data_IF_042178856328
#
_entry.id   IF_042178856328
#
_cell.length_a   1.000
_cell.length_b   1.000
_cell.length_c   1.000
_cell.angle_alpha   90.00
_cell.angle_beta   90.00
_cell.angle_gamma   90.00
#
_symmetry.space_group_name_H-M   'P 1'
#
loop_
_entity.id
_entity.type
_entity.pdbx_description
1 polymer ?
#
# COMPACT_ATOMS: atom_id res chain seq x y z
N UNK A 1 -1.73 2.39 43.62
CA UNK A 1 -2.70 3.34 42.45
C UNK A 1 -3.29 2.88 41.52
N UNK A 2 -4.32 2.29 42.07
CA UNK A 2 -5.67 1.80 41.02
C UNK A 2 -6.08 3.19 39.91
N UNK A 3 -5.51 3.11 38.69
CA UNK A 3 -6.86 4.36 37.94
C UNK A 3 -8.03 3.05 37.27
N UNK A 4 -9.15 3.56 38.21
CA UNK A 4 -10.52 3.97 37.98
C UNK A 4 -10.74 4.74 36.43
N UNK A 5 -10.81 3.37 35.70
CA UNK A 5 -11.24 4.08 33.92
C UNK A 5 -12.43 4.70 33.59
N UNK A 6 -12.91 5.38 33.53
CA UNK A 6 -14.31 5.93 33.51
C UNK A 6 -14.72 5.20 31.78
N UNK A 7 -15.88 4.65 31.73
CA UNK A 7 -16.40 4.20 30.76
C UNK A 7 -16.74 5.03 29.46
N UNK A 8 -16.08 5.00 28.35
CA UNK A 8 -16.15 6.14 27.34
C UNK A 8 -17.69 6.06 26.71
N UNK A 9 -18.36 6.85 26.62
CA UNK A 9 -19.91 6.96 26.28
C UNK A 9 -19.41 7.85 24.65
N UNK A 10 -20.01 7.25 23.34
CA UNK A 10 -19.76 7.09 22.21
C UNK A 10 -21.21 8.00 21.95
N UNK A 11 -21.70 8.90 21.40
CA UNK A 11 -22.78 9.74 20.97
C UNK A 11 -22.97 9.54 19.92
N UNK A 12 -23.69 7.78 19.30
CA UNK A 12 -24.14 8.14 18.02
C UNK A 12 -25.16 8.76 17.68
N UNK A 13 -25.34 9.24 16.53
CA UNK A 13 -26.62 10.00 16.02
C UNK A 13 -27.62 8.72 15.75
N UNK A 14 -29.19 9.18 16.24
CA UNK A 14 -30.14 7.99 16.11
C UNK A 14 -30.74 7.80 14.78
N UNK A 15 -30.49 8.39 13.67
CA UNK A 15 -30.43 8.71 12.25
C UNK A 15 -29.06 9.27 11.28
N UNK A 16 -29.20 7.94 10.40
CA UNK A 16 -27.81 8.72 9.43
C UNK A 16 -28.20 8.93 8.20
N UNK A 17 -28.02 10.33 7.74
CA UNK A 17 -28.79 11.04 6.33
C UNK A 17 -27.49 9.75 5.35
N UNK A 18 -28.40 9.35 4.28
CA UNK A 18 -27.61 8.31 3.46
C UNK A 18 -27.24 9.11 2.58
N UNK A 19 -27.66 10.82 2.33
CA UNK A 19 -27.29 12.31 1.79
C UNK A 19 -25.88 12.27 2.00
N UNK A 20 -25.02 12.03 3.00
CA UNK A 20 -23.87 12.62 3.29
C UNK A 20 -22.63 11.96 2.51
N UNK A 21 -21.83 12.94 1.65
CA UNK A 21 -21.00 12.21 0.67
C UNK A 21 -19.96 11.97 1.98
N UNK A 22 -19.30 10.61 1.47
CA UNK A 22 -18.46 10.00 2.46
C UNK A 22 -16.90 11.05 2.39
N UNK A 23 -16.58 10.98 3.50
CA UNK A 23 -15.23 11.91 4.07
C UNK A 23 -14.17 11.49 2.84
N UNK A 24 -13.43 12.33 2.55
CA UNK A 24 -12.35 11.47 1.11
C UNK A 24 -11.23 10.50 1.77
N UNK A 25 -11.16 10.98 2.70
CA UNK A 25 -10.09 9.40 3.63
C UNK A 25 -11.07 8.49 3.67
N UNK A 26 -12.36 8.31 4.35
CA UNK A 26 -12.77 7.39 4.49
C UNK A 26 -13.47 6.81 2.40
N UNK A 27 -13.47 7.81 2.05
CA UNK A 27 -13.49 7.11 -0.01
C UNK A 27 -11.75 6.54 -0.18
N UNK A 28 -10.64 7.14 -0.02
CA UNK A 28 -9.47 6.13 -0.24
C UNK A 28 -9.46 5.17 0.76
N UNK A 29 -9.71 4.87 1.64
CA UNK A 29 -9.28 3.73 3.16
C UNK A 29 -10.46 2.69 1.69
N UNK A 30 -11.65 3.00 1.54
CA UNK A 30 -12.39 1.67 0.84
C UNK A 30 -11.98 1.66 -0.19
N UNK A 31 -11.13 2.20 -1.05
CA UNK A 31 -10.21 1.93 -2.21
C UNK A 31 -9.40 0.81 -1.98
N UNK A 32 -8.47 1.52 -0.78
CA UNK A 32 -7.43 0.78 -0.46
C UNK A 32 -7.77 -0.79 -0.20
N UNK A 33 -8.77 -0.71 0.75
CA UNK A 33 -9.31 -2.35 0.91
C UNK A 33 -9.91 -3.14 -0.43
N UNK A 34 -10.51 -2.59 -1.54
CA UNK A 34 -10.80 -2.53 -2.49
C UNK A 34 -9.71 -3.20 -3.16
N UNK A 35 -8.76 -2.63 -3.42
CA UNK A 35 -7.90 -3.09 -4.35
C UNK A 35 -6.57 -4.09 -3.51
N UNK A 36 -6.74 -4.53 -2.49
CA UNK A 36 -6.10 -5.25 -1.44
C UNK A 36 -6.95 -6.28 -2.04
N UNK A 37 -8.19 -6.71 -2.16
CA UNK A 37 -9.05 -7.97 -2.31
C UNK A 37 -9.35 -8.35 -3.64
N UNK A 38 -9.30 -7.00 -5.07
CA UNK A 38 -8.74 -7.02 -6.29
C UNK A 38 -7.40 -8.48 -6.25
N UNK A 39 -6.46 -7.65 -5.54
CA UNK A 39 -5.01 -8.29 -5.93
C UNK A 39 -5.24 -9.61 -5.43
N UNK A 40 -5.42 -9.71 -4.17
CA UNK A 40 -5.55 -11.17 -3.90
C UNK A 40 -6.81 -12.58 -4.75
N UNK A 41 -7.65 -11.60 -4.92
CA UNK A 41 -8.65 -12.61 -6.45
C UNK A 41 -7.73 -12.57 -7.64
N UNK A 42 -7.08 -11.66 -8.20
CA UNK A 42 -6.00 -11.56 -9.10
C UNK A 42 -5.04 -12.62 -9.04
N UNK A 43 -4.45 -12.78 -7.94
CA UNK A 43 -3.48 -13.82 -7.45
C UNK A 43 -4.17 -15.35 -7.53
N UNK A 44 -5.14 -15.32 -6.74
CA UNK A 44 -5.90 -16.57 -6.96
C UNK A 44 -6.22 -17.21 -8.18
N UNK A 45 -7.00 -16.17 -9.18
CA UNK A 45 -6.87 -16.25 -10.56
C UNK A 45 -5.41 -17.16 -11.23
N UNK A 46 -4.75 -16.34 -11.09
CA UNK A 46 -3.21 -16.36 -11.51
C UNK A 46 -2.51 -18.17 -11.12
N UNK A 47 -2.75 -18.28 -9.92
CA UNK A 47 -2.17 -19.96 -9.34
C UNK A 47 -3.35 -21.32 -10.04
N UNK A 48 -4.31 -20.49 -11.13
CA UNK A 48 -5.15 -21.49 -11.30
C UNK A 48 -4.80 -21.38 -12.93
N UNK A 49 -4.10 -20.31 -13.34
CA UNK A 49 -3.47 -20.20 -14.54
C UNK A 49 -4.34 -19.37 -15.71
N UNK A 50 -5.00 -18.45 -14.61
CA UNK A 50 -5.88 -17.63 -15.48
C UNK A 50 -5.69 -16.32 -15.57
N UNK A 51 -4.56 -16.12 -16.19
CA UNK A 51 -3.68 -15.04 -16.28
C UNK A 51 -4.65 -14.00 -16.99
N UNK A 52 -5.14 -14.01 -17.90
CA UNK A 52 -6.04 -13.23 -18.54
C UNK A 52 -7.51 -12.68 -17.47
N UNK A 53 -7.88 -13.61 -17.15
CA UNK A 53 -9.00 -13.22 -15.48
C UNK A 53 -8.22 -12.36 -14.54
N UNK A 54 -6.74 -12.77 -14.19
CA UNK A 54 -6.05 -12.15 -13.04
C UNK A 54 -5.92 -10.46 -13.50
N UNK A 55 -5.28 -10.25 -15.00
CA UNK A 55 -5.35 -9.22 -15.68
C UNK A 55 -6.57 -8.31 -15.37
N UNK A 56 -7.53 -8.73 -16.13
CA UNK A 56 -8.78 -7.90 -16.45
C UNK A 56 -9.08 -7.51 -14.83
N UNK A 57 -9.16 -8.40 -13.94
CA UNK A 57 -9.29 -7.76 -12.35
C UNK A 57 -8.52 -6.52 -11.82
N UNK A 58 -7.50 -6.95 -12.17
CA UNK A 58 -6.34 -5.75 -11.88
C UNK A 58 -7.08 -4.87 -12.97
N UNK A 59 -7.20 -4.57 -14.37
CA UNK A 59 -7.43 -3.16 -14.87
C UNK A 59 -8.81 -2.56 -14.66
N UNK A 60 -9.64 -3.73 -14.23
CA UNK A 60 -10.82 -2.70 -13.81
C UNK A 60 -11.29 -2.18 -12.48
N UNK A 61 -10.25 -2.44 -11.67
CA UNK A 61 -9.96 -1.75 -10.42
C UNK A 61 -9.08 -0.60 -10.66
N UNK A 62 -7.99 -0.54 -12.12
CA UNK A 62 -7.18 1.02 -12.03
C UNK A 62 -8.48 2.01 -13.01
N UNK A 63 -9.60 1.53 -13.37
CA UNK A 63 -10.41 2.01 -14.31
C UNK A 63 -11.77 2.36 -13.17
N UNK A 64 -11.52 1.96 -12.40
CA UNK A 64 -12.65 2.28 -10.96
C UNK A 64 -12.28 3.27 -10.10
N UNK A 65 -10.79 3.41 -9.86
CA UNK A 65 -9.75 4.59 -9.48
C UNK A 65 -10.23 5.48 -10.64
N UNK A 66 -9.91 5.48 -11.33
CA UNK A 66 -9.78 6.66 -11.95
C UNK A 66 -11.18 7.74 -12.29
N UNK A 67 -12.38 6.82 -12.17
CA UNK A 67 -13.97 7.71 -11.87
C UNK A 67 -14.26 7.94 -10.49
N UNK A 68 -13.18 7.79 -9.34
CA UNK A 68 -13.84 7.71 -8.04
C UNK A 68 -13.40 9.70 -7.74
N UNK A 69 -14.19 9.86 -7.16
CA UNK A 69 -13.62 11.13 -6.41
C UNK A 69 -11.72 11.43 -5.94
N UNK A 70 -11.35 10.18 -4.97
CA UNK A 70 -9.80 10.20 -4.77
C UNK A 70 -8.83 10.23 -6.40
N UNK A 71 -9.83 9.70 -7.60
CA UNK A 71 -8.93 9.70 -8.44
C UNK A 71 -8.80 11.30 -9.52
N UNK A 72 -10.03 11.82 -9.52
CA UNK A 72 -10.39 13.04 -9.98
C UNK A 72 -10.03 14.24 -9.07
N UNK A 73 -9.67 14.30 -7.73
CA UNK A 73 -8.76 15.06 -6.98
C UNK A 73 -7.71 14.65 -7.29
N UNK A 74 -7.47 14.03 -8.27
CA UNK A 74 -5.57 13.83 -8.19
C UNK A 74 -4.87 13.34 -7.26
N UNK A 75 -5.04 12.66 -6.28
CA UNK A 75 -4.50 12.48 -5.09
C UNK A 75 -3.49 11.94 -5.39
N UNK A 76 -2.71 11.85 -4.28
CA UNK A 76 -1.07 11.06 -5.12
C UNK A 76 -0.99 9.95 -3.99
N UNK A 77 -1.73 9.74 -3.28
CA UNK A 77 -1.79 8.02 -2.56
C UNK A 77 -2.29 7.05 -3.75
N UNK A 78 -3.60 7.84 -4.34
CA UNK A 78 -4.21 6.95 -5.24
C UNK A 78 -3.57 6.81 -6.97
N UNK A 79 -3.13 8.10 -7.07
CA UNK A 79 -2.05 7.77 -8.22
C UNK A 79 -1.01 6.89 -7.84
N UNK A 80 -0.22 6.71 -6.70
CA UNK A 80 0.65 5.80 -6.28
C UNK A 80 0.36 3.99 -6.77
N UNK A 81 -0.99 4.22 -5.86
CA UNK A 81 -1.80 2.54 -5.76
C UNK A 81 -1.94 2.20 -7.54
N UNK A 82 -2.76 3.35 -8.14
CA UNK A 82 -2.83 3.10 -9.72
C UNK A 82 -1.59 2.69 -10.07
N UNK A 83 -0.18 3.34 -10.33
CA UNK A 83 1.09 2.67 -10.56
C UNK A 83 1.35 1.27 -10.04
N UNK A 84 0.78 1.10 -8.96
CA UNK A 84 1.47 -0.35 -8.61
C UNK A 84 0.52 -1.74 -9.29
N UNK A 85 -0.83 -1.17 -9.16
CA UNK A 85 -2.18 -1.84 -9.83
C UNK A 85 -1.66 -2.51 -11.03
N UNK A 86 -0.83 -1.28 -12.01
CA UNK A 86 -0.51 -1.29 -13.36
C UNK A 86 0.37 -1.96 -13.66
N UNK A 87 1.54 -2.00 -12.62
CA UNK A 87 2.45 -2.86 -12.78
C UNK A 87 2.28 -4.63 -12.38
N UNK A 88 1.91 -4.97 -11.24
CA UNK A 88 1.16 -6.24 -10.86
C UNK A 88 0.24 -6.65 -12.30
N UNK A 89 -0.50 -5.89 -12.90
CA UNK A 89 -1.16 -6.14 -13.86
C UNK A 89 -0.18 -6.99 -15.01
N UNK A 90 0.61 -6.00 -15.45
CA UNK A 90 1.63 -6.74 -16.34
C UNK A 90 2.69 -8.04 -15.84
N UNK A 91 3.25 -8.25 -14.37
CA UNK A 91 3.22 -9.12 -14.14
C UNK A 91 2.93 -10.06 -13.88
N UNK A 92 1.24 -10.20 -13.96
CA UNK A 92 0.07 -11.52 -13.72
C UNK A 92 -0.18 -11.49 -15.18
N UNK A 93 0.02 -10.61 -16.08
CA UNK A 93 -0.40 -11.32 -17.88
C UNK A 93 0.07 -12.63 -18.20
N UNK A 94 0.99 -12.96 -18.16
CA UNK A 94 1.63 -14.06 -18.59
C UNK A 94 2.40 -15.18 -17.29
N UNK A 95 2.06 -16.42 -17.54
CA UNK A 95 2.84 -17.41 -17.33
C UNK A 95 3.90 -17.62 -16.49
N UNK A 96 5.00 -16.99 -17.28
CA UNK A 96 6.39 -17.04 -17.27
C UNK A 96 6.73 -15.89 -16.26
N UNK A 97 6.42 -14.58 -16.51
CA UNK A 97 6.41 -13.07 -15.84
C UNK A 97 5.95 -13.80 -14.58
N UNK A 98 4.69 -14.06 -14.24
CA UNK A 98 3.90 -14.44 -13.10
C UNK A 98 4.62 -15.89 -12.48
N UNK A 99 5.46 -16.41 -12.79
CA UNK A 99 6.01 -17.50 -11.51
C UNK A 99 7.33 -16.97 -11.54
N UNK A 100 7.83 -16.34 -12.37
CA UNK A 100 9.38 -16.21 -12.34
C UNK A 100 9.23 -14.73 -11.13
N UNK A 101 8.65 -13.63 -11.06
CA UNK A 101 8.78 -12.40 -10.35
C UNK A 101 7.11 -12.24 -9.83
N UNK A 102 6.41 -12.25 -10.85
CA UNK A 102 4.83 -11.90 -10.34
C UNK A 102 4.31 -12.32 -9.26
N UNK A 103 4.42 -14.00 -8.90
CA UNK A 103 4.03 -13.95 -7.31
C UNK A 103 4.65 -13.54 -6.12
N UNK A 104 5.94 -13.42 -6.39
CA UNK A 104 6.76 -12.46 -5.06
C UNK A 104 6.04 -11.11 -5.26
N UNK A 105 5.58 -10.36 -6.29
CA UNK A 105 5.50 -8.89 -6.20
C UNK A 105 4.03 -8.96 -5.90
N UNK A 106 3.05 -9.59 -6.07
CA UNK A 106 1.48 -9.63 -5.55
C UNK A 106 1.60 -9.89 -3.96
N UNK A 107 2.02 -10.91 -3.47
CA UNK A 107 2.44 -10.84 -2.00
C UNK A 107 3.02 -9.67 -1.60
N UNK A 108 3.95 -9.25 -2.21
CA UNK A 108 4.49 -7.48 -1.25
C UNK A 108 3.55 -6.76 -1.72
N UNK A 109 2.65 -6.88 -3.00
CA UNK A 109 1.79 -5.66 -3.20
C UNK A 109 1.04 -5.73 -1.76
N UNK A 110 0.09 -6.83 -1.69
CA UNK A 110 -0.72 -7.16 -0.40
C UNK A 110 -0.01 -7.17 0.90
N UNK A 111 1.53 -7.19 1.35
CA UNK A 111 1.93 -6.94 2.39
C UNK A 111 1.81 -5.56 2.81
N UNK A 112 2.66 -4.90 1.86
CA UNK A 112 2.38 -3.16 1.84
C UNK A 112 1.21 -2.90 2.53
N UNK A 113 0.25 -2.88 1.63
CA UNK A 113 -1.21 -2.36 2.20
C UNK A 113 -1.70 -2.82 3.78
N UNK A 114 -1.30 -4.13 4.03
CA UNK A 114 -1.14 -4.55 5.34
C UNK A 114 -0.48 -3.87 6.52
N UNK A 115 0.61 -3.19 5.76
CA UNK A 115 1.91 -2.31 6.87
C UNK A 115 1.11 -1.31 6.82
N UNK A 116 0.81 -0.58 5.74
CA UNK A 116 0.32 0.89 5.78
C UNK A 116 -0.82 1.36 6.46
N UNK A 117 -2.25 0.08 6.71
CA UNK A 117 -3.00 -0.01 8.19
C UNK A 117 -2.52 0.16 9.27
N UNK A 118 -1.22 -0.75 9.57
CA UNK A 118 -0.89 -0.93 10.56
C UNK A 118 -0.28 0.26 11.01
N UNK A 119 0.03 1.37 10.72
CA UNK A 119 0.51 2.71 10.23
C UNK A 119 -0.23 3.83 10.38
N UNK A 120 -1.60 3.65 10.62
CA UNK A 120 -2.34 5.12 10.92
C UNK A 120 -2.41 5.67 11.79
N UNK A 121 -0.94 5.79 12.75
CA UNK A 121 -0.40 6.71 14.25
C UNK A 121 0.08 7.80 13.10
N UNK A 122 -0.82 8.42 12.62
CA UNK A 122 0.03 9.79 12.09
C UNK A 122 1.14 10.62 13.61
N UNK A 123 2.19 10.25 13.60
CA UNK A 123 2.85 11.02 14.57
C UNK A 123 2.65 12.45 13.40
N UNK A 124 2.30 13.61 13.89
CA UNK A 124 1.73 14.88 13.73
C UNK A 124 3.04 15.65 12.78
N UNK A 125 3.39 16.10 11.75
CA UNK A 125 4.41 17.12 11.76
C UNK A 125 3.71 17.68 10.19
N UNK A 126 4.01 18.97 9.92
CA UNK A 126 3.35 19.59 8.84
C UNK A 126 3.95 18.83 7.93
N UNK A 127 3.12 19.54 6.54
CA UNK A 127 3.52 19.28 5.02
C UNK A 127 4.78 20.52 4.54
N UNK A 128 5.98 19.74 4.11
CA UNK A 128 6.80 20.53 3.53
C UNK A 128 8.15 19.45 2.81
N UNK A 129 8.47 19.84 1.95
CA UNK A 129 9.45 18.86 0.80
C UNK A 129 8.96 17.87 -0.41
N UNK A 130 8.41 17.72 -1.20
CA UNK A 130 8.55 17.33 -2.64
C UNK A 130 10.07 17.87 -2.68
N UNK A 131 10.60 16.43 -3.00
CA UNK A 131 12.33 16.63 -3.62
C UNK A 131 12.42 15.02 -4.24
N UNK A 132 12.71 15.18 -6.05
CA UNK A 132 12.93 13.53 -6.10
C UNK A 132 14.14 12.68 -5.37
N UNK A 133 13.43 11.29 -5.22
CA UNK A 133 14.24 10.50 -5.15
C UNK A 133 14.29 9.56 -3.90
N UNK A 134 13.57 10.27 -2.57
CA UNK A 134 13.61 9.69 -1.30
C UNK A 134 11.59 9.42 -0.80
N UNK A 135 11.87 7.98 -0.52
CA UNK A 135 10.72 7.80 0.45
C UNK A 135 10.13 8.20 1.75
N UNK A 136 9.28 8.87 1.07
CA UNK A 136 8.73 9.53 2.86
C UNK A 136 8.10 8.88 4.16
N UNK A 137 8.39 7.37 3.55
CA UNK A 137 7.81 6.58 4.90
C UNK A 137 8.81 5.21 4.91
N UNK A 138 10.23 5.67 5.28
CA UNK A 138 10.75 4.34 5.73
C UNK A 138 10.85 4.33 7.03
N UNK A 139 10.88 2.78 7.18
CA UNK A 139 10.92 2.07 8.58
C UNK A 139 12.33 2.16 9.22
N UNK A 140 13.29 3.26 8.31
CA UNK A 140 14.41 3.47 8.54
C UNK A 140 14.92 4.46 9.89
N UNK A 141 15.05 3.56 10.84
CA UNK A 141 15.56 4.18 12.17
C UNK A 141 17.02 4.41 12.03
N UNK A 142 17.47 5.83 12.46
CA UNK A 142 18.97 6.06 12.51
C UNK A 142 19.97 4.67 12.80
N UNK A 143 19.49 3.84 13.72
CA UNK A 143 20.01 2.82 14.12
C UNK A 143 19.90 1.71 13.11
N UNK A 144 19.19 1.70 12.48
CA UNK A 144 19.01 1.03 11.06
C UNK A 144 20.03 1.01 10.16
N UNK A 145 20.36 2.66 10.14
CA UNK A 145 21.32 3.11 8.79
C UNK A 145 22.50 2.57 9.29
N UNK A 146 22.97 2.88 10.35
CA UNK A 146 24.13 3.04 10.98
C UNK A 146 24.59 1.33 11.42
N UNK A 147 23.92 0.50 11.11
CA UNK A 147 23.99 -1.30 10.60
C UNK A 147 23.92 -1.45 9.25
N UNK A 148 23.33 -0.93 8.36
CA UNK A 148 23.59 -1.17 6.83
C UNK A 148 24.96 -0.68 6.59
N UNK A 149 25.60 1.17 7.04
CA UNK A 149 26.81 1.26 6.83
C UNK A 149 27.83 0.63 7.44
N UNK A 150 27.70 0.28 8.43
CA UNK A 150 28.67 -0.63 9.23
C UNK A 150 28.61 -2.14 8.28
N UNK A 151 27.92 -2.49 7.91
CA UNK A 151 27.77 -3.85 7.02
C UNK A 151 28.79 -3.59 5.41
N UNK A 152 28.60 -2.24 5.11
CA UNK A 152 28.96 -1.95 3.56
C UNK A 152 30.61 -1.73 3.98
N UNK A 153 31.06 -1.19 5.21
CA UNK A 153 32.39 -1.41 5.72
C UNK A 153 33.34 -2.31 6.08
N UNK A 154 32.44 -3.02 6.65
CA UNK A 154 32.64 -4.46 7.12
C UNK A 154 33.41 -5.49 5.45
N UNK A 155 32.50 -5.11 4.93
CA UNK A 155 32.41 -6.05 3.05
C UNK A 155 33.55 -5.12 2.52
N UNK A 156 33.86 -4.18 2.53
CA UNK A 156 34.80 -3.42 1.91
C UNK A 156 36.40 -3.50 2.57
N UNK A 157 36.47 -3.66 3.65
CA UNK A 157 37.65 -4.13 4.08
C UNK A 157 38.22 -5.81 4.60
N UNK A 158 36.96 -5.94 4.20
CA UNK A 158 37.50 -7.87 3.91
C UNK A 158 38.07 -8.47 2.60
N UNK A 159 38.02 -6.92 1.60
CA UNK A 159 37.90 -6.71 0.03
C UNK A 159 40.28 -6.74 -0.23
N UNK A 160 40.77 -5.86 1.03
CA UNK A 160 42.27 -5.82 1.07
C UNK A 160 42.96 -7.08 1.33
N UNK A 161 42.67 -8.57 1.51
CA UNK A 161 43.09 -9.06 1.70
C UNK A 161 44.03 -10.16 1.11
N UNK A 162 45.10 -9.61 0.26
CA UNK A 162 45.70 -10.22 -0.88
C UNK A 162 47.14 -10.32 -0.81
#
# INVERSE_FOLDING_TARGET
>A
MVVAGEDAVVQRPAEVSTSTEPSMEVERERFCVEATEDIAAAREAAERGAYAAAKAILDRRQEALARSAPGLAGDARCAALVSELRELSARVANRREYEQTGRACMLAGMSSHAQQRATSVQLFSPASALSSGAVPFGYSTPAMQSMVESSRKARESGSGGN
#
